data_IF_788456336167
#
_entry.id   IF_788456336167
#
_cell.length_a   1.000
_cell.length_b   1.000
_cell.length_c   1.000
_cell.angle_alpha   90.00
_cell.angle_beta   90.00
_cell.angle_gamma   90.00
#
_symmetry.space_group_name_H-M   'P 1'
#
loop_
_entity.id
_entity.type
_entity.pdbx_description
1 polymer ?
#
# COMPACT_ATOMS: atom_id res chain seq x y z
N UNK A 1 -38.40 -47.70 -28.13
CA UNK A 1 -37.23 -46.54 -28.12
C UNK A 1 -37.53 -46.75 -26.47
N UNK A 2 -35.94 -47.75 -26.34
CA UNK A 2 -35.45 -47.51 -24.94
C UNK A 2 -34.57 -46.36 -24.66
N UNK A 3 -35.33 -45.49 -23.51
CA UNK A 3 -34.92 -44.48 -22.93
C UNK A 3 -33.34 -44.73 -21.88
N UNK A 4 -32.26 -44.24 -22.42
CA UNK A 4 -31.29 -44.92 -21.86
C UNK A 4 -31.07 -43.89 -20.52
N UNK A 5 -31.74 -43.71 -19.61
CA UNK A 5 -31.49 -43.57 -18.15
C UNK A 5 -30.44 -43.35 -17.24
N UNK A 6 -29.37 -44.11 -18.03
CA UNK A 6 -28.28 -43.74 -17.25
C UNK A 6 -27.13 -42.49 -17.73
N UNK A 7 -27.57 -41.79 -18.83
CA UNK A 7 -26.87 -40.45 -18.97
C UNK A 7 -26.97 -39.52 -17.99
N UNK A 8 -28.24 -39.34 -17.53
CA UNK A 8 -28.25 -38.00 -16.67
C UNK A 8 -27.68 -37.99 -15.13
N UNK A 9 -27.75 -39.09 -15.30
CA UNK A 9 -26.35 -39.73 -13.47
C UNK A 9 -25.33 -38.94 -13.56
N UNK A 10 -24.26 -39.47 -15.03
CA UNK A 10 -23.21 -39.13 -15.60
C UNK A 10 -22.59 -37.58 -15.50
N UNK A 11 -24.21 -37.46 -15.99
CA UNK A 11 -24.34 -35.28 -16.49
C UNK A 11 -23.85 -34.72 -15.77
N UNK A 12 -24.85 -35.10 -14.41
CA UNK A 12 -24.63 -33.99 -13.28
C UNK A 12 -23.53 -34.44 -12.39
N UNK A 13 -23.11 -35.75 -12.37
CA UNK A 13 -21.57 -35.44 -11.99
C UNK A 13 -20.46 -34.63 -12.36
N UNK A 14 -20.49 -34.74 -13.86
CA UNK A 14 -19.28 -34.28 -14.48
C UNK A 14 -19.51 -32.45 -14.39
N UNK A 15 -20.89 -32.00 -14.50
CA UNK A 15 -21.05 -30.83 -13.98
C UNK A 15 -20.98 -30.63 -12.78
N UNK A 16 -20.83 -31.38 -11.41
CA UNK A 16 -20.76 -30.54 -10.34
C UNK A 16 -19.46 -30.67 -10.28
N UNK A 17 -18.42 -31.52 -11.03
CA UNK A 17 -16.97 -31.28 -10.76
C UNK A 17 -16.22 -30.20 -11.51
N UNK A 18 -17.12 -29.93 -12.59
CA UNK A 18 -16.76 -28.56 -13.14
C UNK A 18 -17.35 -27.63 -12.29
N UNK A 19 -18.10 -27.10 -11.61
CA UNK A 19 -18.92 -26.40 -10.70
C UNK A 19 -17.86 -26.01 -9.21
N UNK A 20 -17.13 -27.32 -9.02
CA UNK A 20 -16.46 -27.31 -7.87
C UNK A 20 -15.20 -26.75 -8.30
N UNK A 21 -14.99 -27.07 -9.37
CA UNK A 21 -13.37 -26.43 -10.11
C UNK A 21 -13.62 -24.56 -10.14
N UNK A 22 -14.29 -24.23 -10.65
CA UNK A 22 -15.01 -22.82 -11.01
C UNK A 22 -15.17 -22.11 -9.47
N UNK A 23 -15.44 -22.82 -8.76
CA UNK A 23 -15.91 -22.06 -7.12
C UNK A 23 -14.37 -22.17 -6.34
N UNK A 24 -13.84 -23.07 -6.66
CA UNK A 24 -12.02 -23.13 -5.92
C UNK A 24 -11.35 -21.67 -7.02
N UNK A 25 -11.27 -21.84 -8.25
CA UNK A 25 -11.13 -20.94 -9.15
C UNK A 25 -11.33 -19.66 -8.63
N UNK A 26 -12.81 -19.13 -8.42
CA UNK A 26 -13.45 -17.93 -7.73
C UNK A 26 -12.44 -17.36 -6.38
N UNK A 27 -12.60 -18.29 -5.55
CA UNK A 27 -11.98 -17.93 -3.98
C UNK A 27 -10.21 -17.89 -4.20
N UNK A 28 -9.75 -18.24 -4.88
CA UNK A 28 -8.55 -17.66 -5.10
C UNK A 28 -8.22 -16.56 -5.92
N UNK A 29 -9.66 -16.55 -6.99
CA UNK A 29 -9.27 -14.96 -7.73
C UNK A 29 -9.48 -14.13 -6.25
N UNK A 30 -10.55 -14.19 -5.47
CA UNK A 30 -11.15 -13.22 -3.96
C UNK A 30 -10.17 -13.12 -3.09
N UNK A 31 -9.29 -13.93 -2.58
CA UNK A 31 -7.93 -14.19 -1.99
C UNK A 31 -7.33 -13.07 -2.34
N UNK A 32 -6.71 -13.18 -3.76
CA UNK A 32 -5.40 -12.71 -4.39
C UNK A 32 -6.21 -11.02 -4.30
N UNK A 33 -7.52 -10.59 -5.35
CA UNK A 33 -7.99 -9.41 -4.98
C UNK A 33 -8.27 -8.61 -3.77
N UNK A 34 -8.57 -9.35 -2.29
CA UNK A 34 -8.35 -8.98 -1.02
C UNK A 34 -7.23 -8.17 -0.69
N UNK A 35 -6.30 -9.03 -0.79
CA UNK A 35 -4.79 -8.55 -0.72
C UNK A 35 -4.62 -6.95 -1.51
N UNK A 36 -4.23 -7.30 -3.23
CA UNK A 36 -4.58 -5.60 -3.50
C UNK A 36 -5.05 -5.30 -2.81
N UNK A 37 -6.66 -4.86 -2.22
CA UNK A 37 -7.39 -3.84 -1.83
C UNK A 37 -6.77 -3.11 -0.45
N UNK A 38 -5.99 -4.23 0.43
CA UNK A 38 -5.26 -4.18 1.63
C UNK A 38 -3.84 -3.11 1.33
N UNK A 39 -3.27 -3.46 0.06
CA UNK A 39 -2.09 -2.94 -0.39
C UNK A 39 -2.13 -1.72 -0.50
N UNK A 40 -3.40 -1.76 -1.69
CA UNK A 40 -3.75 -0.45 -2.12
C UNK A 40 -4.35 0.89 -0.80
N UNK A 41 -4.81 0.27 -0.12
CA UNK A 41 -5.56 1.24 0.90
C UNK A 41 -4.02 1.95 1.77
N UNK A 42 -3.53 0.58 2.23
CA UNK A 42 -2.10 1.30 2.97
C UNK A 42 -1.56 2.22 2.82
N UNK A 43 -1.21 1.85 1.00
CA UNK A 43 -0.45 2.92 -0.26
C UNK A 43 -0.89 4.28 -0.06
N UNK A 44 -2.55 4.30 0.09
CA UNK A 44 -2.93 5.87 0.04
C UNK A 44 -2.85 6.32 1.58
N UNK A 45 -2.92 5.56 2.52
CA UNK A 45 -2.47 6.07 3.94
C UNK A 45 -1.04 6.54 4.12
N UNK A 46 -0.56 5.82 3.46
CA UNK A 46 1.25 6.11 3.51
C UNK A 46 1.20 7.66 2.63
N UNK A 47 0.92 7.46 1.55
CA UNK A 47 0.50 8.80 0.17
C UNK A 47 0.41 10.08 1.69
N UNK A 48 -0.96 10.28 2.02
CA UNK A 48 -1.52 11.14 2.86
C UNK A 48 -0.64 11.45 3.95
N UNK A 49 -0.32 10.54 4.82
CA UNK A 49 1.20 10.38 5.71
C UNK A 49 2.17 11.07 5.15
N UNK A 50 2.17 10.69 4.07
CA UNK A 50 3.77 11.37 3.45
C UNK A 50 3.33 13.16 3.31
N UNK A 51 2.29 13.40 2.58
CA UNK A 51 1.67 14.81 2.26
C UNK A 51 1.63 15.48 3.88
N UNK A 52 1.50 15.03 5.06
CA UNK A 52 0.72 15.33 6.62
C UNK A 52 1.88 16.01 6.16
N UNK A 53 3.37 15.21 6.71
CA UNK A 53 4.77 15.54 7.49
C UNK A 53 5.52 16.88 6.49
N UNK A 54 5.05 16.23 4.73
CA UNK A 54 5.50 17.84 4.29
C UNK A 54 5.10 19.34 4.43
N UNK A 55 3.72 19.41 4.01
CA UNK A 55 3.08 20.73 4.06
C UNK A 55 3.63 21.18 5.04
N UNK A 56 4.12 21.07 6.30
CA UNK A 56 4.41 22.39 6.78
C UNK A 56 6.06 22.34 6.83
N UNK A 57 6.57 21.25 6.31
CA UNK A 57 8.48 22.08 5.62
C UNK A 57 8.02 22.84 5.28
N UNK A 58 7.28 23.58 3.88
CA UNK A 58 7.08 24.70 3.32
C UNK A 58 7.32 26.32 4.26
N UNK A 59 6.93 25.63 5.14
CA UNK A 59 6.83 26.76 6.13
C UNK A 59 8.88 27.40 6.47
N UNK A 60 9.51 26.48 6.43
CA UNK A 60 10.67 26.35 7.04
C UNK A 60 11.60 26.67 5.94
N UNK A 61 11.15 27.42 4.50
CA UNK A 61 11.92 27.64 3.58
C UNK A 61 12.16 29.19 4.16
N UNK A 62 12.03 30.38 4.68
CA UNK A 62 12.37 31.34 5.35
C UNK A 62 13.37 31.60 5.86
N UNK A 63 14.11 32.77 5.30
CA UNK A 63 15.38 32.73 5.03
C UNK A 63 15.67 33.28 6.05
N UNK A 64 15.61 33.39 7.20
CA UNK A 64 15.58 33.83 8.58
C UNK A 64 15.78 32.49 9.94
N UNK A 65 15.50 31.44 8.81
CA UNK A 65 15.40 30.01 9.28
C UNK A 65 16.42 29.07 8.83
N UNK A 66 17.26 29.20 8.19
CA UNK A 66 18.28 28.98 7.58
C UNK A 66 19.48 28.90 8.65
N UNK A 67 19.41 28.39 9.93
CA UNK A 67 20.23 27.73 10.71
C UNK A 67 20.70 26.34 11.10
N UNK A 68 21.49 25.47 11.54
CA UNK A 68 22.06 24.59 11.36
C UNK A 68 20.54 23.27 12.02
N UNK A 69 19.69 23.88 12.61
CA UNK A 69 18.90 23.50 13.26
C UNK A 69 17.39 23.27 12.41
N UNK A 70 17.61 24.05 11.23
CA UNK A 70 16.36 23.52 10.15
C UNK A 70 16.00 22.47 10.26
N UNK A 71 14.59 21.97 9.87
CA UNK A 71 13.99 20.35 9.52
C UNK A 71 14.50 20.21 7.73
N UNK A 72 14.83 21.37 7.34
CA UNK A 72 15.06 21.29 5.61
C UNK A 72 16.84 21.29 5.37
N UNK A 73 17.92 21.25 6.60
CA UNK A 73 19.00 21.25 6.46
C UNK A 73 19.62 19.59 7.11
N UNK A 74 18.66 19.18 8.07
CA UNK A 74 18.98 18.27 8.61
C UNK A 74 18.21 16.97 8.08
N UNK A 75 18.45 15.52 7.92
CA UNK A 75 17.50 14.34 7.64
C UNK A 75 16.68 13.74 9.48
N UNK A 76 15.52 13.85 9.01
CA UNK A 76 14.80 13.45 10.14
C UNK A 76 14.74 11.76 10.46
N UNK A 77 15.18 11.56 11.78
CA UNK A 77 14.61 9.64 12.28
C UNK A 77 13.93 9.51 12.32
N UNK A 78 13.53 7.98 11.83
CA UNK A 78 12.41 7.49 11.81
C UNK A 78 11.25 7.80 13.00
N UNK A 79 10.17 7.94 13.04
CA UNK A 79 9.21 8.09 13.20
C UNK A 79 8.03 7.24 13.56
N UNK A 80 7.17 6.71 14.41
CA UNK A 80 5.99 5.79 14.22
C UNK A 80 4.44 6.34 14.36
N UNK A 81 4.19 6.08 13.30
CA UNK A 81 2.60 6.34 13.14
C UNK A 81 1.36 5.39 13.51
N UNK A 82 0.69 5.29 14.46
CA UNK A 82 -0.10 3.95 14.37
C UNK A 82 -1.33 4.70 13.85
N UNK A 83 -2.14 4.14 12.88
CA UNK A 83 -3.10 4.31 12.46
C UNK A 83 -4.06 2.82 11.56
N UNK A 84 -5.10 2.68 12.83
CA UNK A 84 -6.44 1.66 12.13
C UNK A 84 -5.41 0.13 12.55
N UNK A 85 -4.78 0.00 13.50
CA UNK A 85 -4.09 -0.24 14.29
C UNK A 85 -3.12 -1.01 12.56
N UNK A 86 -2.21 -0.32 12.30
CA UNK A 86 -1.09 -0.85 11.26
C UNK A 86 -0.41 0.44 11.82
N UNK A 87 1.35 -0.09 11.69
CA UNK A 87 2.18 1.12 12.10
C UNK A 87 2.94 1.04 11.01
N UNK A 88 3.01 2.79 10.69
CA UNK A 88 3.68 3.48 9.44
C UNK A 88 5.07 4.38 10.06
N UNK A 89 6.07 3.85 9.46
CA UNK A 89 7.07 4.20 10.10
C UNK A 89 7.61 5.53 9.04
N UNK A 90 7.84 6.81 9.04
CA UNK A 90 7.83 7.65 9.02
C UNK A 90 9.16 8.43 8.85
N UNK A 91 10.26 8.34 7.72
CA UNK A 91 11.50 9.24 7.53
C UNK A 91 11.60 9.66 6.65
N UNK A 92 12.63 10.86 6.62
CA UNK A 92 13.09 11.52 5.87
C UNK A 92 14.68 11.91 5.28
N UNK A 93 14.72 12.49 3.95
CA UNK A 93 16.09 13.03 3.52
C UNK A 93 16.36 14.00 3.10
N UNK A 94 17.18 15.20 3.20
CA UNK A 94 17.47 16.63 2.43
C UNK A 94 18.61 15.99 1.94
N UNK A 95 18.48 17.21 0.78
CA UNK A 95 19.36 17.27 0.42
C UNK A 95 19.53 18.51 -0.62
N UNK A 96 21.12 19.58 -0.96
CA UNK A 96 21.11 20.23 -1.90
C UNK A 96 20.66 19.60 -3.67
N UNK A 97 20.44 20.57 -4.41
CA UNK A 97 20.15 20.57 -5.72
C UNK A 97 21.25 21.11 -6.14
N UNK A 98 21.70 20.39 -7.06
CA UNK A 98 23.11 21.16 -7.91
C UNK A 98 22.75 22.14 -8.67
N UNK A 99 23.62 23.16 -8.48
CA UNK A 99 23.96 23.85 -9.31
C UNK A 99 22.33 25.06 -8.95
N UNK A 100 21.44 25.11 -7.91
CA UNK A 100 20.83 25.56 -7.19
C UNK A 100 20.39 25.95 -5.79
N UNK A 101 19.73 27.01 -5.22
CA UNK A 101 19.65 27.01 -4.38
C UNK A 101 18.74 26.46 -3.48
N UNK A 102 17.67 25.16 -4.26
CA UNK A 102 16.86 24.24 -4.00
C UNK A 102 16.87 23.13 -3.01
N UNK A 103 16.13 23.52 -2.12
CA UNK A 103 16.54 21.88 -1.36
C UNK A 103 14.97 20.57 -1.84
N UNK A 104 16.11 19.28 -1.91
CA UNK A 104 15.03 18.62 -2.48
C UNK A 104 14.99 17.50 -0.61
N UNK A 105 13.32 17.39 -0.94
CA UNK A 105 13.00 16.45 0.83
C UNK A 105 12.45 15.40 0.35
N UNK A 106 12.90 14.24 0.49
CA UNK A 106 12.12 12.82 0.12
C UNK A 106 12.11 12.28 1.38
N UNK A 107 10.71 12.00 1.31
CA UNK A 107 9.88 11.00 2.68
C UNK A 107 9.74 9.85 1.76
N UNK A 108 9.96 8.88 3.06
CA UNK A 108 9.85 7.34 3.27
C UNK A 108 9.15 7.20 3.87
N UNK A 109 7.47 6.41 3.46
CA UNK A 109 6.60 5.83 4.51
C UNK A 109 7.23 3.91 4.10
N UNK A 110 7.52 3.79 5.94
CA UNK A 110 7.40 2.01 5.51
C UNK A 110 6.31 1.44 6.57
N UNK A 111 5.38 0.52 5.70
CA UNK A 111 4.73 -0.24 6.69
C UNK A 111 5.16 -1.78 6.49
N UNK A 112 4.41 -2.80 7.42
CA UNK A 112 4.46 -3.79 7.57
C UNK A 112 2.94 -4.21 6.48
N UNK A 113 3.17 -5.08 5.45
CA UNK A 113 1.79 -5.15 5.16
C UNK A 113 1.42 -6.74 6.18
N UNK A 114 0.04 -6.52 6.67
CA UNK A 114 -0.58 -7.83 7.70
C UNK A 114 -0.64 -8.79 6.54
N UNK A 115 -0.09 -9.87 7.32
CA UNK A 115 -0.10 -11.38 6.78
C UNK A 115 -2.25 -12.04 6.89
N UNK A 116 -2.21 -12.34 5.60
CA UNK A 116 -3.66 -12.98 5.43
C UNK A 116 -3.98 -13.97 5.66
#
# INVERSE_FOLDING_TARGET
>A
MCKKSGFTLIEILVSAVIFALVMAGLLGVFASGNRILMHTRERIIGAELGKFFIDPMQVNVRQDQWTATNPLLISGAPTIESINNQDFTYGYTTGAVAGTDLRRVTTTINWDEPAL
#
